data_IF_835190360447
#
_entry.id   IF_835190360447
#
_cell.length_a   1.000
_cell.length_b   1.000
_cell.length_c   1.000
_cell.angle_alpha   90.00
_cell.angle_beta   90.00
_cell.angle_gamma   90.00
#
_symmetry.space_group_name_H-M   'P 1'
#
loop_
_entity.id
_entity.type
_entity.pdbx_description
1 polymer ?
#
# COMPACT_ATOMS: atom_id res chain seq x y z
N UNK A 1 15.16 1.08 -10.30
CA UNK A 1 15.87 0.48 -10.14
C UNK A 1 17.73 0.97 -10.11
N UNK A 2 17.67 1.41 -10.65
CA UNK A 2 18.87 2.15 -10.60
C UNK A 2 19.39 3.30 -9.33
N UNK A 3 18.24 3.68 -9.06
CA UNK A 3 17.70 4.36 -7.76
C UNK A 3 18.31 4.14 -6.29
N UNK A 4 18.00 2.33 -6.43
CA UNK A 4 18.02 1.67 -5.29
C UNK A 4 16.73 1.39 -4.68
N UNK A 5 16.06 1.30 -5.33
CA UNK A 5 14.26 0.86 -5.02
C UNK A 5 14.58 -0.72 -4.61
N UNK A 6 13.52 -1.19 -3.80
CA UNK A 6 13.38 -2.94 -2.92
C UNK A 6 12.17 -3.19 -4.09
N UNK A 7 11.39 -1.96 -3.55
CA UNK A 7 10.20 -2.41 -3.70
C UNK A 7 9.15 -1.37 -4.88
N UNK A 8 8.36 -1.89 -5.69
CA UNK A 8 7.46 -0.86 -6.61
C UNK A 8 5.94 -1.56 -6.02
N UNK A 9 5.32 -0.74 -5.67
CA UNK A 9 3.57 -1.04 -5.84
C UNK A 9 3.10 -0.67 -7.37
N UNK A 10 2.29 -1.45 -7.88
CA UNK A 10 2.08 -1.59 -8.98
C UNK A 10 0.48 -1.70 -9.55
N UNK A 11 -0.47 -0.72 -9.66
CA UNK A 11 -1.65 -0.66 -9.57
C UNK A 11 -2.31 -0.85 -10.75
N UNK A 12 -3.25 -2.09 -11.01
CA UNK A 12 -4.13 -1.82 -12.75
C UNK A 12 -5.04 -1.44 -12.51
N UNK A 13 -5.15 -0.27 -12.73
CA UNK A 13 -6.12 1.28 -12.45
C UNK A 13 -7.47 0.43 -13.36
N UNK A 14 -7.44 0.00 -14.65
CA UNK A 14 -8.91 -0.25 -15.28
C UNK A 14 -9.53 -1.77 -14.87
N UNK A 15 -8.69 -2.34 -14.47
CA UNK A 15 -8.87 -3.51 -14.06
C UNK A 15 -9.49 -3.43 -12.11
N UNK A 16 -9.10 -2.32 -11.21
CA UNK A 16 -10.00 -1.72 -10.27
C UNK A 16 -10.92 -0.80 -10.48
N UNK A 17 -11.20 -0.31 -11.72
CA UNK A 17 -12.58 0.32 -11.61
C UNK A 17 -13.46 -0.69 -12.52
N UNK A 18 -12.59 -1.65 -13.15
CA UNK A 18 -13.90 -2.97 -13.51
C UNK A 18 -13.93 -2.09 -15.87
N UNK A 19 -12.78 -1.24 -15.99
CA UNK A 19 -12.88 -0.90 -17.27
C UNK A 19 -11.91 -1.67 -18.08
N UNK A 20 -10.89 -3.16 -17.83
CA UNK A 20 -10.49 -3.69 -18.46
C UNK A 20 -9.45 -4.48 -17.82
N UNK A 21 -8.11 -4.65 -18.59
CA UNK A 21 -7.20 -4.79 -17.62
C UNK A 21 -5.62 -4.94 -18.73
N UNK A 22 -4.52 -4.30 -17.74
CA UNK A 22 -3.38 -4.15 -18.20
C UNK A 22 -2.14 -5.73 -18.03
N UNK A 23 -3.08 -6.62 -18.03
CA UNK A 23 -1.78 -7.97 -17.00
C UNK A 23 -1.07 -8.14 -18.31
N UNK A 24 -1.08 -7.84 -19.45
CA UNK A 24 0.13 -8.07 -20.65
C UNK A 24 1.21 -7.31 -19.89
N UNK A 25 0.98 -6.10 -20.02
CA UNK A 25 1.65 -4.75 -19.13
C UNK A 25 2.12 -5.31 -17.87
N UNK A 26 1.27 -5.47 -17.25
CA UNK A 26 1.99 -5.89 -15.95
C UNK A 26 3.22 -6.88 -15.61
N UNK A 27 2.89 -8.33 -16.44
CA UNK A 27 3.47 -9.02 -16.74
C UNK A 27 4.55 -8.75 -17.05
N UNK A 28 4.67 -8.32 -18.30
CA UNK A 28 6.15 -7.61 -18.87
C UNK A 28 6.79 -6.84 -17.75
N UNK A 29 6.35 -5.79 -17.00
CA UNK A 29 7.17 -5.00 -15.88
C UNK A 29 7.50 -5.42 -14.70
N UNK A 30 7.03 -6.53 -14.19
CA UNK A 30 7.15 -7.60 -13.64
C UNK A 30 8.37 -8.65 -13.72
N UNK A 31 8.53 -8.67 -15.22
CA UNK A 31 9.46 -9.77 -15.06
C UNK A 31 10.69 -8.90 -15.65
N UNK A 32 10.52 -7.57 -16.17
CA UNK A 32 11.87 -6.95 -15.95
C UNK A 32 12.50 -6.05 -15.31
N UNK A 33 11.58 -5.33 -14.46
CA UNK A 33 12.03 -4.74 -13.29
C UNK A 33 12.95 -5.33 -12.39
N UNK A 34 13.00 -6.43 -11.92
CA UNK A 34 14.58 -7.31 -11.35
C UNK A 34 14.45 -6.58 -9.52
N UNK A 35 12.75 -6.38 -9.19
CA UNK A 35 12.53 -5.45 -7.89
C UNK A 35 11.52 -6.45 -7.52
N UNK A 36 11.39 -6.25 -6.24
CA UNK A 36 10.40 -7.11 -4.99
C UNK A 36 8.99 -6.11 -6.14
N UNK A 37 7.64 -6.51 -6.48
CA UNK A 37 6.62 -6.08 -6.81
C UNK A 37 5.24 -6.27 -6.16
N UNK A 38 4.73 -5.42 -5.10
CA UNK A 38 3.54 -5.34 -4.76
C UNK A 38 2.46 -4.68 -6.13
N UNK A 39 1.30 -6.35 -6.29
CA UNK A 39 1.07 -5.90 -7.61
C UNK A 39 -0.88 -5.44 -6.66
N UNK A 40 -1.39 -4.59 -7.55
CA UNK A 40 -3.13 -4.19 -6.54
C UNK A 40 -3.76 -4.57 -7.90
N UNK A 41 -5.33 -3.58 -7.42
CA UNK A 41 -6.29 -3.23 -8.47
C UNK A 41 -6.86 -4.68 -9.54
N UNK A 42 -7.88 -5.17 -8.99
CA UNK A 42 -9.07 -5.99 -9.96
C UNK A 42 -8.76 -7.38 -9.34
N UNK A 43 -8.30 -7.69 -8.25
CA UNK A 43 -7.81 -8.59 -7.65
C UNK A 43 -9.15 -8.88 -6.29
N UNK A 44 -10.13 -10.05 -6.92
CA UNK A 44 -11.63 -10.67 -6.75
C UNK A 44 -11.95 -11.65 -6.73
N UNK A 45 -11.02 -12.48 -7.09
CA UNK A 45 -11.19 -13.86 -7.15
C UNK A 45 -9.79 -15.04 -7.10
N UNK A 46 -9.96 -16.33 -6.79
CA UNK A 46 -8.54 -17.22 -6.78
C UNK A 46 -7.61 -16.67 -8.32
N UNK A 47 -8.63 -16.93 -9.18
CA UNK A 47 -8.32 -16.77 -10.84
C UNK A 47 -7.33 -15.64 -11.12
N UNK A 48 -8.03 -14.54 -10.37
CA UNK A 48 -7.34 -13.01 -10.29
C UNK A 48 -6.05 -13.20 -9.14
N UNK A 49 -6.32 -13.61 -8.59
CA UNK A 49 -4.79 -13.63 -7.52
C UNK A 49 -3.93 -14.74 -8.20
N UNK A 50 -4.14 -15.86 -8.25
CA UNK A 50 -3.14 -16.98 -9.16
C UNK A 50 -2.30 -15.97 -10.01
N UNK A 51 -3.29 -15.54 -11.10
CA UNK A 51 -2.36 -14.66 -12.22
C UNK A 51 -1.58 -13.77 -11.83
N UNK A 52 -2.03 -12.63 -10.74
CA UNK A 52 -0.77 -11.83 -10.40
C UNK A 52 0.04 -12.98 -9.47
N UNK A 53 0.13 -13.82 -8.93
CA UNK A 53 0.94 -14.10 -7.82
C UNK A 53 2.27 -15.07 -9.33
N UNK A 54 1.57 -15.80 -10.34
CA UNK A 54 2.13 -16.23 -11.40
C UNK A 54 3.08 -15.07 -12.38
N UNK A 55 2.54 -14.24 -12.82
CA UNK A 55 3.35 -13.37 -13.06
C UNK A 55 4.56 -12.75 -12.15
N UNK A 56 4.88 -13.51 -11.04
CA UNK A 56 6.06 -13.15 -10.50
C UNK A 56 5.79 -12.02 -8.97
N UNK A 57 4.70 -11.46 -9.31
CA UNK A 57 4.78 -10.83 -7.50
C UNK A 57 5.04 -11.07 -6.54
N UNK A 58 6.15 -10.64 -5.70
CA UNK A 58 6.36 -10.97 -4.28
C UNK A 58 4.87 -10.58 -3.73
N UNK A 59 4.19 -9.53 -3.33
CA UNK A 59 2.83 -9.23 -2.85
C UNK A 59 1.98 -8.86 -3.83
N UNK A 60 0.42 -8.96 -3.03
CA UNK A 60 -0.67 -8.94 -3.67
C UNK A 60 -1.22 -8.28 -2.52
N UNK A 61 -1.88 -6.96 -3.34
CA UNK A 61 -2.66 -5.92 -1.93
C UNK A 61 -3.73 -6.32 -2.34
N UNK A 62 -4.91 -6.86 -1.63
CA UNK A 62 -6.28 -6.88 -1.62
C UNK A 62 -6.81 -5.85 -1.08
N UNK A 63 -7.81 -5.02 -2.05
CA UNK A 63 -8.66 -4.10 -1.67
C UNK A 63 -9.88 -4.19 -1.80
N UNK A 64 -11.16 -3.89 -2.72
CA UNK A 64 -12.10 -3.90 -2.38
C UNK A 64 -12.69 -5.57 -1.86
N UNK A 65 -12.06 -6.60 -2.08
CA UNK A 65 -12.48 -7.93 -2.25
C UNK A 65 -12.53 -8.12 -0.88
N UNK A 66 -11.38 -7.63 -0.05
CA UNK A 66 -11.22 -8.00 1.44
C UNK A 66 -12.59 -7.37 2.00
N UNK A 67 -13.28 -6.48 1.36
CA UNK A 67 -14.44 -5.70 2.13
C UNK A 67 -16.15 -6.79 1.20
N UNK A 68 -15.88 -6.91 0.31
CA UNK A 68 -16.80 -7.34 -0.57
C UNK A 68 -16.87 -9.29 0.03
N UNK A 69 -15.75 -9.50 -0.03
CA UNK A 69 -16.18 -11.14 0.35
C UNK A 69 -14.99 -11.48 1.58
N UNK A 70 -15.33 -11.53 2.72
CA UNK A 70 -14.40 -11.96 4.20
C UNK A 70 -14.09 -12.96 3.71
N UNK A 71 -14.89 -14.15 3.41
CA UNK A 71 -14.63 -15.49 4.02
C UNK A 71 -13.59 -16.13 2.49
N UNK A 72 -13.50 -15.31 1.61
CA UNK A 72 -12.89 -15.76 0.64
C UNK A 72 -11.06 -15.19 0.96
N UNK A 73 -11.18 -13.59 1.17
CA UNK A 73 -10.05 -13.03 1.87
C UNK A 73 -9.32 -13.68 3.16
N UNK A 74 -10.43 -14.21 4.38
CA UNK A 74 -9.91 -14.92 5.74
C UNK A 74 -9.53 -16.19 4.89
N UNK A 75 -9.53 -17.18 3.60
CA UNK A 75 -9.17 -18.10 3.38
C UNK A 75 -7.57 -17.69 2.61
N UNK A 76 -7.69 -16.47 2.20
CA UNK A 76 -6.61 -16.62 0.91
C UNK A 76 -5.39 -15.87 1.71
N UNK A 77 -5.93 -15.35 3.00
CA UNK A 77 -4.90 -15.09 4.34
C UNK A 77 -3.97 -16.05 4.79
N UNK A 78 -4.58 -17.08 5.16
CA UNK A 78 -4.34 -18.05 5.54
C UNK A 78 -3.22 -19.14 4.59
N UNK A 79 -3.86 -19.12 3.70
CA UNK A 79 -3.22 -20.26 2.13
C UNK A 79 -1.79 -19.76 1.82
N UNK A 80 -1.88 -18.21 1.46
CA UNK A 80 -0.44 -17.43 0.70
C UNK A 80 0.03 -16.30 2.25
N UNK A 81 -0.39 -16.10 3.40
CA UNK A 81 0.66 -15.01 4.46
C UNK A 81 0.84 -13.81 3.77
N UNK A 82 2.48 -13.72 4.44
CA UNK A 82 3.35 -12.66 3.84
C UNK A 82 3.10 -12.04 2.35
N UNK A 83 2.38 -13.06 1.61
CA UNK A 83 2.38 -12.83 -0.16
C UNK A 83 0.72 -11.70 -0.02
N UNK A 84 0.43 -11.71 0.96
CA UNK A 84 -0.87 -10.77 0.66
C UNK A 84 -1.06 -9.71 1.75
N UNK A 85 -0.90 -8.69 1.36
CA UNK A 85 -1.57 -7.37 1.69
C UNK A 85 -2.96 -7.03 1.67
N UNK A 86 -3.42 -6.33 2.62
CA UNK A 86 -4.88 -5.79 2.77
C UNK A 86 -4.92 -4.42 2.65
N UNK A 87 -5.24 -4.19 1.80
CA UNK A 87 -5.41 -2.43 1.34
C UNK A 87 -6.73 -1.50 2.09
N UNK A 88 -6.75 -0.65 2.75
CA UNK A 88 -7.77 -0.12 3.98
C UNK A 88 -8.08 1.26 3.24
N UNK A 89 -8.62 1.90 2.34
CA UNK A 89 -9.01 2.37 1.77
C UNK A 89 -9.95 3.90 2.60
N UNK A 90 -9.57 4.56 3.35
CA UNK A 90 -9.95 5.15 4.62
C UNK A 90 -10.80 6.83 4.51
N UNK A 91 -11.69 6.72 4.67
CA UNK A 91 -12.65 8.23 4.55
C UNK A 91 -13.40 8.08 6.10
N UNK A 92 -12.32 9.02 6.78
CA UNK A 92 -13.10 9.01 8.42
C UNK A 92 -12.35 8.13 8.73
N UNK A 93 -13.33 7.27 9.32
CA UNK A 93 -13.27 5.41 9.91
C UNK A 93 -14.40 4.84 9.20
N UNK A 94 -15.31 5.45 8.02
CA UNK A 94 -15.37 4.43 7.10
C UNK A 94 -14.67 4.02 5.50
N UNK A 95 -14.78 2.51 5.26
CA UNK A 95 -13.69 2.05 4.47
C UNK A 95 -14.67 2.32 3.04
N UNK A 96 -13.85 2.75 2.12
CA UNK A 96 -13.66 2.72 0.85
C UNK A 96 -13.91 2.14 -0.20
N UNK A 97 -14.58 1.34 -1.18
CA UNK A 97 -14.69 0.00 -1.94
C UNK A 97 -15.00 0.87 -3.49
N UNK A 98 -14.70 -0.38 -4.31
CA UNK A 98 -14.35 0.27 -5.99
C UNK A 98 -14.08 1.44 -6.00
N UNK A 99 -13.14 1.63 -5.83
CA UNK A 99 -12.35 3.06 -6.62
C UNK A 99 -12.72 4.12 -5.76
N UNK A 100 -13.59 4.05 -4.24
CA UNK A 100 -13.86 4.92 -3.65
C UNK A 100 -15.36 5.43 -3.49
N UNK A 101 -15.52 4.48 -4.80
CA UNK A 101 -17.38 5.17 -5.05
C UNK A 101 -18.60 4.68 -4.33
N UNK A 102 -18.03 3.44 -3.13
CA UNK A 102 -19.15 2.61 -2.14
C UNK A 102 -18.53 2.68 -1.32
N UNK A 103 -19.33 2.78 0.21
CA UNK A 103 -18.45 2.59 1.05
C UNK A 103 -18.45 1.14 1.46
N UNK A 104 -17.47 0.08 2.18
CA UNK A 104 -17.26 -0.99 2.74
C UNK A 104 -17.01 -1.54 4.28
N UNK A 105 -18.22 -0.33 4.74
CA UNK A 105 -18.16 -1.02 6.55
C UNK A 105 -17.15 -0.05 7.33
N UNK A 106 -16.92 -0.11 8.57
CA UNK A 106 -16.27 0.13 9.13
C UNK A 106 -14.91 -0.50 9.66
N UNK A 107 -14.10 0.87 9.52
CA UNK A 107 -12.79 0.16 9.44
C UNK A 107 -12.10 -0.52 10.85
N UNK A 108 -12.47 -0.03 11.95
CA UNK A 108 -11.93 -0.45 13.07
C UNK A 108 -12.77 -2.18 13.04
N UNK A 109 -13.71 -2.54 13.02
CA UNK A 109 -14.33 -3.68 12.28
C UNK A 109 -13.54 -4.48 11.57
N UNK A 110 -13.23 -4.22 10.60
CA UNK A 110 -12.79 -4.85 9.41
C UNK A 110 -11.36 -5.31 10.18
N UNK A 111 -10.55 -4.09 10.34
CA UNK A 111 -9.23 -4.36 10.83
C UNK A 111 -9.18 -5.35 11.43
N UNK A 112 -9.88 -5.40 12.82
CA UNK A 112 -10.09 -6.46 14.00
C UNK A 112 -10.31 -8.07 13.26
N UNK A 113 -11.19 -8.13 12.04
CA UNK A 113 -11.57 -9.49 11.79
C UNK A 113 -10.31 -9.51 10.85
N UNK A 114 -9.36 -8.88 10.19
CA UNK A 114 -8.39 -9.27 9.48
C UNK A 114 -7.66 -9.67 10.32
N UNK A 115 -7.67 -9.41 11.20
CA UNK A 115 -6.05 -9.25 12.25
C UNK A 115 -6.31 -10.35 12.83
N UNK A 116 -7.52 -11.20 13.39
CA UNK A 116 -8.22 -12.26 13.59
C UNK A 116 -7.54 -13.75 12.58
N UNK A 117 -8.04 -13.35 11.01
CA UNK A 117 -7.38 -13.46 10.49
C UNK A 117 -5.80 -14.43 9.74
N UNK A 118 -5.42 -13.54 10.95
CA UNK A 118 -3.69 -13.77 10.37
C UNK A 118 -3.07 -12.67 9.20
N UNK A 119 -4.10 -11.52 9.31
CA UNK A 119 -3.11 -10.35 7.72
C UNK A 119 -2.05 -10.20 8.28
N UNK A 120 -1.04 -10.59 7.15
CA UNK A 120 0.41 -9.73 7.51
C UNK A 120 0.69 -8.73 7.42
N UNK A 121 0.30 -8.11 6.51
CA UNK A 121 0.43 -6.54 6.16
C UNK A 121 -0.63 -5.52 5.75
N UNK A 122 -1.04 -4.47 6.61
CA UNK A 122 -1.65 -3.33 5.99
C UNK A 122 -1.29 -2.31 4.63
N UNK A 123 -2.18 -1.91 3.76
CA UNK A 123 -1.33 -0.82 3.18
C UNK A 123 -2.65 0.00 3.65
N UNK A 124 -2.92 1.29 4.17
CA UNK A 124 -3.29 2.05 4.63
C UNK A 124 -3.38 3.85 3.98
N UNK A 125 -4.35 3.98 3.54
CA UNK A 125 -4.87 5.13 2.54
C UNK A 125 -5.87 6.01 2.94
N UNK A 126 -5.70 7.32 3.22
CA UNK A 126 -6.53 8.62 3.37
C UNK A 126 -6.90 8.83 2.06
N UNK A 127 -8.49 8.80 1.43
CA UNK A 127 -8.71 8.65 0.23
C UNK A 127 -8.75 10.25 0.07
N UNK A 128 -9.08 11.37 1.01
CA UNK A 128 -8.94 12.68 0.97
C UNK A 128 -7.60 13.39 1.38
N UNK A 129 -6.74 12.43 1.24
CA UNK A 129 -5.25 12.80 1.25
C UNK A 129 -4.52 12.32 -0.13
N UNK A 130 -4.90 10.92 -0.88
CA UNK A 130 -4.22 10.90 -1.53
C UNK A 130 -4.89 11.36 -2.79
N UNK A 131 -3.56 11.62 -3.80
CA UNK A 131 -2.82 12.37 -4.80
C UNK A 131 -3.08 13.94 -4.79
N UNK A 132 -3.41 14.38 -3.27
CA UNK A 132 -3.67 16.27 -2.95
C UNK A 132 -2.32 16.93 -2.68
N UNK A 133 -0.87 15.89 -2.21
CA UNK A 133 0.16 16.66 -1.79
C UNK A 133 0.06 17.40 -0.68
N UNK A 134 -0.83 16.90 0.62
CA UNK A 134 -1.08 17.86 1.64
C UNK A 134 -0.21 17.57 2.64
N UNK A 135 0.35 16.16 2.94
CA UNK A 135 1.16 15.66 3.79
C UNK A 135 0.08 14.09 3.99
N UNK A 136 0.56 13.06 4.51
CA UNK A 136 0.02 11.48 5.09
C UNK A 136 -1.08 11.97 6.09
N UNK A 137 -1.66 11.26 6.44
CA UNK A 137 -2.69 11.28 7.56
C UNK A 137 -2.09 10.24 8.74
N UNK A 138 -1.03 11.35 9.76
CA UNK A 138 -0.14 10.53 10.91
C UNK A 138 -1.38 10.20 11.62
N UNK A 139 -2.34 10.98 11.84
CA UNK A 139 -3.09 10.46 13.31
C UNK A 139 -4.14 8.85 12.81
N UNK A 140 -4.46 8.89 11.62
CA UNK A 140 -4.92 7.61 11.49
C UNK A 140 -4.22 6.94 11.10
N UNK A 141 -2.57 7.12 10.86
CA UNK A 141 -2.14 5.85 10.76
C UNK A 141 -1.48 5.23 12.08
N UNK A 142 -1.33 6.31 13.55
CA UNK A 142 -1.21 5.80 14.43
C UNK A 142 -2.04 5.36 15.13
N UNK A 143 -3.24 5.34 14.77
CA UNK A 143 -4.28 4.70 14.98
C UNK A 143 -5.07 3.34 15.00
N UNK A 144 -4.44 3.14 14.07
CA UNK A 144 -4.23 1.67 12.35
C UNK A 144 -3.18 1.24 14.05
N UNK A 145 -1.61 1.56 13.95
CA UNK A 145 -0.69 1.19 14.47
C UNK A 145 -1.22 0.79 16.14
N UNK A 146 -2.13 1.16 16.27
CA UNK A 146 -2.15 1.17 17.72
C UNK A 146 -2.92 0.03 17.82
N UNK A 147 -3.82 -0.62 17.09
CA UNK A 147 -4.91 -1.76 17.30
C UNK A 147 -4.72 -3.01 16.67
N UNK A 148 -3.56 -2.62 15.75
CA UNK A 148 -2.83 -4.26 14.83
C UNK A 148 -1.28 -4.45 15.33
N UNK A 149 -0.64 -5.44 15.39
CA UNK A 149 0.69 -5.99 15.20
C UNK A 149 1.47 -5.64 14.02
N UNK A 150 0.63 -6.47 13.04
CA UNK A 150 0.65 -6.52 11.52
C UNK A 150 1.87 -5.21 11.27
N UNK A 151 2.70 -5.19 10.30
CA UNK A 151 3.53 -3.80 9.39
C UNK A 151 2.41 -2.79 9.18
N UNK A 152 2.36 -1.61 8.82
CA UNK A 152 1.39 -0.69 8.55
C UNK A 152 2.57 0.54 7.14
N UNK A 153 1.84 0.35 5.80
CA UNK A 153 2.05 0.99 4.57
C UNK A 153 1.50 2.12 4.67
N UNK A 154 2.35 3.07 4.64
CA UNK A 154 1.59 4.64 4.64
C UNK A 154 1.31 4.78 3.30
N UNK A 155 0.32 5.05 2.68
CA UNK A 155 -0.55 5.64 1.32
C UNK A 155 -1.49 7.25 1.16
N UNK A 156 -1.29 7.97 0.45
CA UNK A 156 -1.60 9.05 -0.12
C UNK A 156 -1.04 10.09 0.43
N UNK A 157 -1.03 11.20 -0.13
CA UNK A 157 -0.91 12.82 0.73
C UNK A 157 0.73 13.00 0.48
N UNK A 158 1.65 11.94 0.46
CA UNK A 158 2.67 12.75 0.75
C UNK A 158 3.40 13.44 -0.52
N UNK A 159 4.05 14.54 0.10
CA UNK A 159 4.37 15.58 -0.65
C UNK A 159 5.87 15.79 -1.24
N UNK A 160 6.82 16.43 0.33
CA UNK A 160 8.09 16.44 0.45
C UNK A 160 8.89 15.58 1.30
N UNK A 161 9.46 15.76 1.64
CA UNK A 161 10.72 14.62 2.54
C UNK A 161 10.36 14.88 4.17
N UNK A 162 9.75 16.11 4.31
CA UNK A 162 9.70 16.11 5.25
C UNK A 162 8.50 15.20 6.34
N UNK A 163 7.25 14.99 5.36
CA UNK A 163 6.25 14.19 4.94
C UNK A 163 7.06 12.97 5.53
N UNK A 164 8.14 12.33 5.03
CA UNK A 164 8.63 10.61 4.97
C UNK A 164 9.79 11.00 6.40
N UNK A 165 10.03 12.12 7.13
CA UNK A 165 11.09 11.83 8.01
C UNK A 165 9.72 11.51 9.20
N UNK A 166 8.52 12.24 8.88
CA UNK A 166 7.36 12.00 9.78
C UNK A 166 7.09 10.51 10.05
N UNK A 167 6.85 10.02 9.23
CA UNK A 167 6.65 8.28 8.72
C UNK A 167 7.13 7.71 9.22
N UNK A 168 9.21 7.97 9.12
CA UNK A 168 10.36 7.49 9.96
C UNK A 168 10.40 7.38 11.36
N UNK A 169 9.99 8.51 11.90
CA UNK A 169 9.62 8.57 13.01
C UNK A 169 7.99 7.59 13.65
N UNK A 170 7.32 7.46 13.07
CA UNK A 170 6.58 6.36 13.24
C UNK A 170 7.07 4.83 13.11
N UNK A 171 7.96 4.60 12.65
CA UNK A 171 8.79 3.55 12.54
C UNK A 171 8.46 2.16 14.06
N UNK A 172 8.87 2.87 14.79
CA UNK A 172 8.65 2.13 16.59
C UNK A 172 7.30 1.79 16.21
N UNK A 173 6.22 2.65 15.99
CA UNK A 173 4.85 2.52 16.07
C UNK A 173 4.17 1.43 15.55
N UNK A 174 4.72 1.09 14.19
CA UNK A 174 4.22 -0.15 13.75
C UNK A 174 4.34 0.25 11.61
N UNK A 175 4.81 1.70 11.53
CA UNK A 175 4.62 2.14 10.02
C UNK A 175 6.29 1.26 9.43
N UNK A 176 5.63 0.20 8.34
CA UNK A 176 7.12 -0.37 7.86
C UNK A 176 8.05 0.64 6.54
N UNK A 177 6.85 1.43 6.15
CA UNK A 177 6.84 1.97 4.56
C UNK A 177 5.99 2.74 4.16
N UNK A 178 6.32 3.51 3.09
CA UNK A 178 5.33 4.46 2.24
C UNK A 178 5.20 4.33 1.00
N UNK A 179 4.00 4.15 0.84
CA UNK A 179 3.45 4.34 -1.27
C UNK A 179 3.89 5.58 -1.82
N UNK A 180 4.93 5.93 -2.44
CA UNK A 180 4.81 6.97 -2.74
C UNK A 180 5.18 7.49 -4.38
N UNK A 181 3.90 8.29 -4.92
CA UNK A 181 3.54 8.88 -6.29
C UNK A 181 3.55 9.70 -6.86
N UNK A 182 2.58 10.37 -6.51
CA UNK A 182 2.26 11.70 -7.03
C UNK A 182 3.97 13.03 -6.81
N UNK A 183 3.84 12.71 -6.20
CA UNK A 183 5.14 13.67 -5.27
C UNK A 183 6.66 13.37 -6.41
N UNK A 184 7.09 12.56 -6.81
CA UNK A 184 7.94 11.63 -7.76
C UNK A 184 7.91 11.83 -9.18
N UNK A 185 6.76 12.00 -9.26
CA UNK A 185 6.03 12.13 -10.69
C UNK A 185 5.99 13.86 -11.30
N UNK A 186 5.88 14.68 -10.16
CA UNK A 186 5.73 15.80 -10.10
C UNK A 186 7.09 16.24 -9.77
N UNK A 187 8.63 15.66 -9.45
CA UNK A 187 9.65 16.20 -9.10
C UNK A 187 10.01 16.76 -7.83
N UNK A 188 8.95 16.83 -7.34
CA UNK A 188 8.82 17.46 -5.75
C UNK A 188 10.23 17.07 -4.92
N UNK A 189 10.38 15.72 -4.96
CA UNK A 189 11.99 15.12 -4.56
C UNK A 189 12.45 13.66 -5.60
N UNK A 190 13.46 13.64 -5.38
CA UNK A 190 14.15 12.51 -5.84
C UNK A 190 14.02 11.23 -5.25
N UNK A 191 13.76 9.71 -5.78
CA UNK A 191 13.97 8.58 -5.03
C UNK A 191 14.89 8.06 -4.24
N UNK A 192 16.51 8.84 -4.85
CA UNK A 192 17.45 8.78 -3.96
C UNK A 192 17.38 9.87 -2.41
N UNK A 193 16.87 10.55 -2.41
CA UNK A 193 16.46 11.58 -1.57
C UNK A 193 15.94 10.83 -0.59
N UNK A 194 14.78 10.37 -1.38
CA UNK A 194 13.67 9.82 -0.45
C UNK A 194 14.25 8.39 0.23
N UNK A 195 14.63 7.66 -0.54
CA UNK A 195 15.66 6.68 0.19
C UNK A 195 16.39 7.09 1.50
N UNK A 196 17.06 8.22 1.60
CA UNK A 196 17.96 8.61 1.92
C UNK A 196 17.43 9.16 3.44
N UNK A 197 16.14 9.92 3.54
CA UNK A 197 15.05 9.79 4.57
C UNK A 197 15.19 8.60 5.38
N UNK A 198 14.74 7.64 3.92
CA UNK A 198 14.02 6.60 5.06
C UNK A 198 15.01 5.27 5.75
N UNK A 199 16.42 5.77 5.22
CA UNK A 199 17.94 4.78 6.01
C UNK A 199 18.52 5.70 6.96
N UNK A 200 17.74 6.86 7.44
CA UNK A 200 18.40 7.76 8.15
C UNK A 200 20.10 8.30 7.89
N UNK A 201 20.27 7.92 6.79
CA UNK A 201 21.50 8.58 6.28
C UNK A 201 21.73 10.19 6.35
N UNK A 202 20.54 10.93 6.51
CA UNK A 202 20.78 12.60 6.07
C UNK A 202 21.11 13.16 7.40
N UNK A 203 21.28 12.60 8.52
CA UNK A 203 22.14 12.80 9.64
C UNK A 203 23.24 12.95 9.83
N UNK A 204 24.01 12.98 8.61
CA UNK A 204 25.47 13.22 8.72
C UNK A 204 26.10 14.24 7.71
N UNK A 205 25.13 15.08 6.78
CA UNK A 205 25.56 16.01 6.07
C UNK A 205 24.35 17.17 6.19
N UNK A 206 25.35 17.53 7.51
CA UNK A 206 25.08 19.21 7.88
C UNK A 206 25.58 20.20 7.14
N UNK A 207 25.72 20.96 6.53
CA UNK A 207 26.58 22.15 6.19
C UNK A 207 27.12 22.73 7.07
N UNK A 208 28.48 22.96 7.48
CA UNK A 208 29.10 23.75 8.35
C UNK A 208 28.77 25.05 8.29
#
# INVERSE_FOLDING_TARGET
VEAGAEWIHLVDLDAAFGRGSNAPLLARIVGEVGIKVELSGGIRDDASLRRALNVGAARVNLGTAALENPEWTERVIAEYGERIAVGLDVRGTTLAARGWTKEGGDLWETLARLDAAGCARYVVTDVTKDGTLTGPNTELLRQVCARTSAPVVASGGIAQLDDLRVLVRLVPEGIEGAIVGKALYNGNFTLPEALAVASGEEGDRMPR
#
